data_IF_101955577612
#
_entry.id   IF_101955577612
#
_cell.length_a   1.000
_cell.length_b   1.000
_cell.length_c   1.000
_cell.angle_alpha   90.00
_cell.angle_beta   90.00
_cell.angle_gamma   90.00
#
_symmetry.space_group_name_H-M   'P 1'
#
loop_
_entity.id
_entity.type
_entity.pdbx_description
1 polymer ?
#
# COMPACT_ATOMS: atom_id res chain seq x y z
N UNK A 1 6.18 25.71 -27.93
CA UNK A 1 6.63 24.51 -27.98
C UNK A 1 7.26 23.73 -26.48
N UNK A 2 5.96 23.15 -25.37
CA UNK A 2 6.12 22.70 -24.15
C UNK A 2 6.58 21.29 -24.41
N UNK A 3 7.90 20.94 -24.49
CA UNK A 3 8.33 20.01 -24.24
C UNK A 3 9.16 20.67 -22.75
N UNK A 4 9.12 20.13 -21.44
CA UNK A 4 9.48 18.52 -21.05
C UNK A 4 9.21 18.71 -19.31
N UNK A 5 8.12 18.01 -18.93
CA UNK A 5 7.61 17.70 -17.68
C UNK A 5 8.00 16.38 -17.74
N UNK A 6 9.29 15.46 -17.67
CA UNK A 6 9.74 14.69 -16.94
C UNK A 6 9.86 15.20 -15.44
N UNK A 7 8.71 15.00 -14.31
CA UNK A 7 8.72 15.40 -12.77
C UNK A 7 9.79 14.18 -12.65
N UNK A 8 10.88 14.17 -12.27
CA UNK A 8 12.25 13.71 -11.40
C UNK A 8 11.13 13.64 -10.32
N UNK A 9 10.07 12.21 -9.63
CA UNK A 9 9.45 11.79 -8.84
C UNK A 9 10.69 10.80 -7.90
N UNK A 10 11.50 11.21 -7.21
CA UNK A 10 11.62 10.63 -5.80
C UNK A 10 10.70 9.85 -5.36
N UNK A 11 9.58 9.06 -5.70
CA UNK A 11 8.56 8.20 -5.18
C UNK A 11 9.08 7.51 -4.21
N UNK A 12 8.62 7.73 -3.09
CA UNK A 12 9.22 6.71 -1.98
C UNK A 12 8.52 5.03 -2.43
N UNK A 13 9.78 3.96 -1.92
CA UNK A 13 9.51 2.89 -1.70
C UNK A 13 7.64 2.60 -1.82
N UNK A 14 6.95 3.00 -1.25
CA UNK A 14 5.43 2.99 -0.94
C UNK A 14 4.51 3.49 -2.32
N UNK A 15 4.99 4.59 -2.47
CA UNK A 15 4.10 4.83 -3.61
C UNK A 15 4.19 4.45 -5.21
N UNK A 16 5.59 3.97 -5.28
CA UNK A 16 6.48 3.33 -6.44
C UNK A 16 5.07 1.85 -6.19
N UNK A 17 5.26 0.95 -5.36
CA UNK A 17 4.27 -0.06 -5.25
C UNK A 17 2.72 0.73 -5.17
N UNK A 18 2.31 1.36 -4.61
CA UNK A 18 1.09 2.42 -4.88
C UNK A 18 0.69 1.94 -6.11
N UNK A 19 1.42 3.33 -7.13
CA UNK A 19 1.54 3.02 -8.64
C UNK A 19 1.35 2.17 -9.31
N UNK A 20 2.09 1.13 -9.14
CA UNK A 20 2.36 -0.19 -9.75
C UNK A 20 0.82 -0.82 -9.51
N UNK A 21 0.46 -0.88 -8.18
CA UNK A 21 -1.01 -1.48 -8.19
C UNK A 21 -2.13 -1.05 -8.65
N UNK A 22 -2.13 0.79 -9.09
CA UNK A 22 -3.26 1.06 -9.30
C UNK A 22 -3.50 0.71 -10.65
N UNK A 23 -2.13 0.93 -11.69
CA UNK A 23 -1.91 1.12 -13.05
C UNK A 23 -2.91 -0.59 -13.40
N UNK A 24 -2.25 -1.55 -12.80
CA UNK A 24 -2.55 -2.82 -13.15
C UNK A 24 -3.64 -3.09 -12.75
N UNK A 25 -4.74 -2.57 -11.83
CA UNK A 25 -6.05 -2.75 -11.35
C UNK A 25 -6.92 -2.01 -12.47
N UNK A 26 -6.33 -0.65 -13.10
CA UNK A 26 -7.11 0.29 -13.94
C UNK A 26 -6.97 -0.91 -15.82
N UNK A 27 -5.86 -1.46 -15.52
CA UNK A 27 -5.65 -2.07 -16.98
C UNK A 27 -6.67 -3.31 -16.88
N UNK A 28 -6.66 -3.99 -15.80
CA UNK A 28 -7.99 -5.13 -15.58
C UNK A 28 -9.05 -4.72 -15.82
N UNK A 29 -9.36 -3.08 -15.96
CA UNK A 29 -10.55 -2.65 -15.91
C UNK A 29 -11.64 -2.75 -14.24
N UNK A 30 -10.82 -3.26 -13.38
CA UNK A 30 -11.19 -3.29 -11.93
C UNK A 30 -12.08 -2.35 -11.50
N UNK A 31 -12.34 -1.95 -10.82
CA UNK A 31 -13.23 -0.70 -9.80
C UNK A 31 -12.49 -1.15 -8.39
N UNK A 32 -12.25 0.06 -7.73
CA UNK A 32 -11.84 0.10 -6.01
C UNK A 32 -12.88 -0.76 -5.45
N UNK A 33 -14.12 -0.92 -6.22
CA UNK A 33 -15.12 -1.56 -5.27
C UNK A 33 -15.14 -3.04 -5.62
N UNK A 34 -15.19 -3.53 -6.72
CA UNK A 34 -14.64 -4.92 -6.90
C UNK A 34 -13.64 -5.80 -6.09
N UNK A 35 -12.64 -5.07 -6.27
CA UNK A 35 -11.37 -5.04 -5.72
C UNK A 35 -11.92 -5.34 -3.69
N UNK A 36 -12.56 -4.37 -3.79
CA UNK A 36 -12.84 -4.28 -2.09
C UNK A 36 -14.05 -5.42 -1.98
N UNK A 37 -14.81 -5.72 -2.40
CA UNK A 37 -15.71 -6.89 -2.04
C UNK A 37 -15.21 -8.26 -2.55
N UNK A 38 -13.79 -8.51 -3.33
CA UNK A 38 -13.39 -9.61 -3.66
C UNK A 38 -11.79 -9.69 -2.36
N UNK A 39 -11.11 -8.73 -1.87
CA UNK A 39 -10.50 -9.07 -0.83
C UNK A 39 -11.13 -8.91 0.46
N UNK A 40 -12.08 -8.11 0.65
CA UNK A 40 -12.89 -8.15 2.20
C UNK A 40 -11.48 -6.86 2.70
N UNK A 41 -11.26 -6.02 1.82
CA UNK A 41 -10.96 -4.70 2.29
C UNK A 41 -11.17 -3.48 2.53
N UNK A 42 -11.74 -2.83 3.14
CA UNK A 42 -12.29 -1.26 3.24
C UNK A 42 -11.81 -0.40 1.92
N UNK A 43 -12.54 -0.36 0.93
CA UNK A 43 -12.57 0.62 -0.36
C UNK A 43 -11.04 1.97 0.38
N UNK A 44 -11.65 2.73 1.42
CA UNK A 44 -10.53 4.05 1.48
C UNK A 44 -8.72 3.41 1.92
N UNK A 45 -8.68 1.91 2.55
CA UNK A 45 -7.82 1.24 2.80
C UNK A 45 -7.10 0.76 1.20
N UNK A 46 -7.80 0.46 0.51
CA UNK A 46 -7.25 -0.29 -0.70
C UNK A 46 -6.88 1.67 -1.61
N UNK A 47 -7.43 2.20 -1.22
CA UNK A 47 -7.24 4.14 -2.26
C UNK A 47 -5.87 4.55 -1.33
N UNK A 48 -5.86 4.19 -0.15
CA UNK A 48 -4.54 4.56 0.42
C UNK A 48 -3.13 3.78 -0.11
N UNK A 49 -3.40 2.94 -0.05
CA UNK A 49 -2.44 1.58 -0.67
C UNK A 49 -1.69 2.77 -2.29
N UNK A 50 -3.10 2.34 -3.22
CA UNK A 50 -2.88 3.07 -4.60
C UNK A 50 -1.92 4.56 -4.55
N UNK A 51 -2.23 5.05 -3.64
CA UNK A 51 -1.82 6.46 -3.30
C UNK A 51 -0.23 6.65 -2.35
N UNK A 52 -0.27 5.45 -2.39
CA UNK A 52 1.57 5.15 -1.40
C UNK A 52 1.43 4.98 0.52
N UNK A 53 0.54 5.57 0.55
CA UNK A 53 0.11 5.96 2.81
C UNK A 53 -0.40 5.00 2.99
N UNK A 54 -0.06 5.09 4.19
CA UNK A 54 -0.41 4.23 5.40
C UNK A 54 -1.65 4.55 5.90
N UNK A 55 -2.61 4.04 6.60
CA UNK A 55 -4.09 4.57 7.17
C UNK A 55 -3.63 5.01 8.47
N UNK A 56 -4.48 6.18 9.63
CA UNK A 56 -3.97 6.02 10.25
C UNK A 56 -5.33 5.02 11.84
N UNK A 57 -4.74 4.48 12.95
CA UNK A 57 -5.45 3.77 13.54
C UNK A 57 -5.61 2.03 13.04
N UNK A 58 -4.57 1.88 11.63
CA UNK A 58 -4.08 0.42 11.27
C UNK A 58 -2.62 0.55 11.60
N UNK A 59 -2.30 -0.62 12.28
CA UNK A 59 -1.07 -1.24 13.04
C UNK A 59 -0.34 -1.91 11.19
N UNK A 60 1.09 -0.94 11.45
CA UNK A 60 1.57 -1.67 10.38
C UNK A 60 1.93 -2.99 9.71
N UNK A 61 1.52 -4.07 10.74
CA UNK A 61 2.11 -5.26 10.51
C UNK A 61 0.75 -5.35 9.18
N UNK A 62 -0.60 -5.06 9.65
CA UNK A 62 -1.65 -5.25 8.83
C UNK A 62 -1.81 -4.48 7.37
N UNK A 63 -1.31 -3.39 7.29
CA UNK A 63 -0.92 -2.39 6.42
C UNK A 63 -0.40 -3.50 5.40
N UNK A 64 0.82 -3.70 5.73
CA UNK A 64 1.50 -4.85 4.97
C UNK A 64 0.68 -5.59 4.47
N UNK A 65 0.13 -6.57 4.98
CA UNK A 65 -0.89 -7.26 5.04
C UNK A 65 -1.93 -7.16 3.76
N UNK A 66 -1.94 -6.34 3.78
CA UNK A 66 -3.30 -5.84 2.69
C UNK A 66 -2.48 -5.57 1.31
N UNK A 67 -1.36 -4.76 1.29
CA UNK A 67 -0.25 -4.74 0.32
C UNK A 67 -0.50 -5.82 -0.18
N UNK A 68 -0.05 -7.03 0.82
CA UNK A 68 0.56 -8.53 0.14
C UNK A 68 -0.74 -8.71 -0.55
N UNK A 69 -1.56 -8.86 -0.09
CA UNK A 69 -3.31 -9.68 -0.64
C UNK A 69 -4.04 -9.08 -1.69
N UNK A 70 -3.42 -7.61 -2.47
CA UNK A 70 -3.42 -6.94 -3.02
C UNK A 70 -3.33 -7.52 -4.43
N UNK A 71 -1.61 -7.21 -4.20
CA UNK A 71 -0.05 -7.42 -4.67
C UNK A 71 -0.79 -8.84 -5.62
N UNK A 72 -1.09 -10.12 -4.54
CA UNK A 72 -1.66 -11.24 -4.88
C UNK A 72 -2.84 -11.36 -6.18
N UNK A 73 -3.71 -10.71 -5.80
CA UNK A 73 -5.15 -10.64 -6.22
C UNK A 73 -4.84 -9.88 -7.67
N UNK A 74 -3.81 -9.13 -7.84
CA UNK A 74 -3.73 -8.63 -9.02
C UNK A 74 -2.44 -9.32 -9.91
N UNK A 75 -2.12 -10.61 -9.39
CA UNK A 75 -1.06 -10.91 -10.04
C UNK A 75 0.46 -10.18 -10.46
N UNK A 76 0.86 -9.59 -9.09
CA UNK A 76 2.18 -8.92 -8.88
C UNK A 76 2.87 -9.04 -8.06
N UNK A 77 2.83 -9.90 -7.32
CA UNK A 77 3.73 -10.67 -6.09
C UNK A 77 4.76 -11.33 -6.60
N UNK A 78 5.70 -10.82 -5.84
CA UNK A 78 7.10 -11.32 -6.28
C UNK A 78 7.53 -11.51 -5.01
N UNK A 79 8.12 -12.41 -4.67
CA UNK A 79 9.14 -12.40 -3.48
C UNK A 79 10.06 -11.30 -2.66
N UNK A 80 10.69 -10.59 -4.27
CA UNK A 80 11.52 -9.55 -4.12
C UNK A 80 11.08 -8.17 -3.58
N UNK A 81 9.63 -8.37 -3.73
CA UNK A 81 8.48 -7.29 -3.14
C UNK A 81 8.49 -7.23 -1.65
N UNK A 82 8.89 -8.16 -0.85
CA UNK A 82 8.50 -8.53 0.48
C UNK A 82 9.66 -7.39 1.33
N UNK A 83 11.01 -7.61 1.01
CA UNK A 83 12.13 -6.67 1.62
C UNK A 83 11.69 -5.39 1.59
N UNK A 84 11.60 -4.69 0.74
CA UNK A 84 11.24 -3.22 0.35
C UNK A 84 10.07 -3.34 1.42
N UNK A 85 9.10 -3.66 1.46
CA UNK A 85 7.55 -3.73 2.04
C UNK A 85 8.00 -3.68 3.83
N UNK A 86 8.95 -4.65 4.56
CA UNK A 86 9.35 -4.47 5.58
C UNK A 86 10.14 -3.76 6.17
N UNK A 87 10.65 -2.39 5.06
CA UNK A 87 11.28 -0.90 5.51
C UNK A 87 11.20 0.19 5.70
N UNK A 88 9.76 0.17 4.79
CA UNK A 88 9.32 1.42 4.45
C UNK A 88 9.15 2.26 5.26
N UNK A 89 9.44 3.53 5.45
CA UNK A 89 9.74 4.23 6.96
C UNK A 89 7.54 4.70 7.18
N UNK A 90 6.92 4.36 6.31
CA UNK A 90 5.27 4.48 6.25
C UNK A 90 4.72 3.88 7.00
N UNK A 91 5.66 2.15 6.97
CA UNK A 91 4.86 1.16 7.71
C UNK A 91 5.92 0.73 9.28
N UNK A 92 6.48 2.08 9.73
CA UNK A 92 7.21 1.51 11.33
C UNK A 92 6.47 1.73 11.85
N UNK A 93 6.23 0.37 12.91
CA UNK A 93 5.74 0.46 14.39
C UNK A 93 5.53 1.57 15.04
N UNK A 94 4.66 2.22 15.37
CA UNK A 94 5.06 3.55 16.71
C UNK A 94 5.02 3.10 17.93
N UNK A 95 6.28 3.06 18.48
CA UNK A 95 6.22 2.42 19.72
C UNK A 95 5.44 2.64 20.74
N UNK A 96 4.67 1.38 20.65
CA UNK A 96 3.58 0.79 21.88
C UNK A 96 3.74 1.09 23.18
N UNK A 97 3.26 2.15 23.90
CA UNK A 97 3.44 2.33 25.35
C UNK A 97 2.72 1.41 25.66
N UNK A 98 3.60 0.57 26.74
CA UNK A 98 2.92 -0.58 27.29
C UNK A 98 1.66 -0.18 28.58
N UNK A 99 0.97 -0.15 28.31
CA UNK A 99 -0.43 -0.19 28.83
C UNK A 99 -0.37 -1.13 29.91
N UNK A 100 0.60 -1.38 31.65
CA UNK A 100 0.38 -2.36 32.05
C UNK A 100 0.58 -0.97 33.20
N UNK A 101 -0.07 -0.27 33.95
CA UNK A 101 0.05 -0.20 35.54
C UNK A 101 -0.04 -0.76 36.13
N UNK A 102 0.57 -1.99 36.45
CA UNK A 102 0.67 -2.39 37.60
C UNK A 102 0.10 -1.71 39.02
N UNK A 103 -1.23 -2.95 39.68
CA UNK A 103 -2.00 -2.13 40.44
C UNK A 103 -0.90 -2.45 41.90
#
# INVERSE_FOLDING_TARGET
MVEELMTESSQSDLGQIGYRIRSEREKKGWSIADVSASLRINEKILKAIEEGRSEEGIAPVFMRGFIRSYLRHLKLWDDSIDTPLQNVPELKQKAIKPVFQKT
#
